data_IF_521957169956
#
_entry.id   IF_521957169956
#
_cell.length_a   1.000
_cell.length_b   1.000
_cell.length_c   1.000
_cell.angle_alpha   90.00
_cell.angle_beta   90.00
_cell.angle_gamma   90.00
#
_symmetry.space_group_name_H-M   'P 1'
#
loop_
_entity.id
_entity.type
_entity.pdbx_description
1 polymer ?
#
# COMPACT_ATOMS: atom_id res chain seq x y z
N UNK A 1 45.63 1.69 -12.07
CA UNK A 1 43.87 1.88 -11.52
C UNK A 1 43.43 0.72 -10.76
N UNK A 2 42.67 0.51 -10.01
CA UNK A 2 42.05 -0.70 -9.40
C UNK A 2 40.58 0.75 -9.13
N UNK A 3 39.80 0.75 -10.31
CA UNK A 3 38.22 1.03 -9.56
C UNK A 3 37.21 0.24 -9.33
N UNK A 4 37.69 0.63 -7.79
CA UNK A 4 36.90 -0.09 -6.88
C UNK A 4 35.48 0.60 -7.29
N UNK A 5 34.49 -0.68 -7.67
CA UNK A 5 32.72 -0.36 -7.88
C UNK A 5 32.70 -0.65 -6.23
N UNK A 6 31.78 0.33 -5.41
CA UNK A 6 30.68 0.36 -4.84
C UNK A 6 30.01 0.28 -4.94
N UNK A 7 29.33 -1.25 -4.65
CA UNK A 7 27.96 -1.12 -5.06
C UNK A 7 27.64 -0.78 -4.10
N UNK A 8 26.62 0.17 -4.20
CA UNK A 8 25.92 0.75 -3.30
C UNK A 8 24.66 -0.40 -3.12
N UNK A 9 24.84 -0.83 -2.21
CA UNK A 9 23.43 -2.16 -1.75
C UNK A 9 22.45 -1.25 -1.46
N UNK A 10 21.13 -0.74 -2.09
CA UNK A 10 19.99 0.07 -1.83
C UNK A 10 19.67 -1.10 -0.53
N UNK A 11 19.43 -0.49 0.70
CA UNK A 11 19.04 -1.53 1.62
C UNK A 11 17.46 -1.11 1.35
N UNK A 12 16.83 -2.04 0.94
CA UNK A 12 15.12 -2.46 0.87
C UNK A 12 15.05 -2.23 1.93
N UNK A 13 13.60 -1.60 1.88
CA UNK A 13 12.73 -1.35 3.36
C UNK A 13 11.95 -2.95 3.67
N UNK A 14 12.46 -3.18 5.11
CA UNK A 14 11.97 -4.44 5.33
C UNK A 14 10.62 -4.60 5.61
N UNK A 15 9.57 -5.59 4.52
CA UNK A 15 8.33 -5.09 4.75
C UNK A 15 7.55 -5.94 5.64
N UNK A 16 6.63 -5.63 6.00
CA UNK A 16 5.78 -6.14 7.13
C UNK A 16 4.49 -7.15 6.48
N UNK A 17 4.01 -8.75 7.01
CA UNK A 17 3.20 -9.54 5.92
C UNK A 17 2.16 -8.40 5.48
N UNK A 18 1.31 -7.25 6.39
CA UNK A 18 0.54 -6.84 5.58
C UNK A 18 0.61 -6.44 4.12
N UNK A 19 1.67 -5.67 4.69
CA UNK A 19 2.33 -4.79 3.42
C UNK A 19 3.03 -5.25 2.19
N UNK A 20 3.23 -6.98 2.65
CA UNK A 20 3.58 -7.81 1.28
C UNK A 20 2.20 -8.39 0.56
N UNK A 21 1.17 -8.85 1.30
CA UNK A 21 0.36 -9.36 1.18
C UNK A 21 -0.46 -8.01 0.10
N UNK A 22 -0.37 -6.92 0.41
CA UNK A 22 -0.91 -5.57 -0.26
C UNK A 22 -0.86 -5.29 -1.40
N UNK A 23 0.70 -5.23 -1.47
CA UNK A 23 1.77 -5.39 -3.00
C UNK A 23 1.62 -6.59 -3.66
N UNK A 24 1.07 -7.83 -2.99
CA UNK A 24 0.80 -9.26 -4.15
C UNK A 24 -1.07 -8.85 -4.29
N UNK A 25 -1.71 -8.10 -3.73
CA UNK A 25 -3.08 -7.87 -4.04
C UNK A 25 -2.61 -6.78 -4.82
N UNK A 26 -2.38 -6.19 -5.18
CA UNK A 26 -2.30 -4.45 -5.97
C UNK A 26 -1.72 -5.03 -6.94
N UNK A 27 -0.69 -5.56 -7.24
CA UNK A 27 0.11 -5.40 -8.54
C UNK A 27 1.00 -7.04 -8.75
N UNK A 28 0.50 -8.04 -7.88
CA UNK A 28 1.12 -9.41 -8.06
C UNK A 28 2.75 -9.30 -7.90
N UNK A 29 3.31 -8.37 -6.30
CA UNK A 29 4.51 -8.04 -6.07
C UNK A 29 5.42 -7.72 -7.61
N UNK A 30 4.51 -6.58 -8.40
CA UNK A 30 5.82 -5.91 -9.21
C UNK A 30 6.44 -5.23 -8.49
N UNK A 31 7.95 -5.19 -8.87
CA UNK A 31 9.15 -5.23 -8.41
C UNK A 31 9.33 -3.58 -8.48
N UNK A 32 8.37 -2.45 -9.17
CA UNK A 32 8.49 -1.05 -9.03
C UNK A 32 10.04 -0.99 -10.38
N UNK A 33 10.37 0.19 -10.48
CA UNK A 33 11.76 1.18 -10.78
C UNK A 33 11.12 0.85 -12.15
N UNK A 34 10.06 0.88 -12.93
CA UNK A 34 9.43 1.68 -14.17
C UNK A 34 7.90 2.00 -14.19
N UNK A 35 7.87 2.52 -14.98
CA UNK A 35 6.02 3.53 -14.82
C UNK A 35 5.20 2.07 -15.10
N UNK A 36 4.31 2.31 -13.90
CA UNK A 36 3.23 0.98 -13.75
C UNK A 36 2.04 1.58 -12.84
N UNK A 37 1.00 1.44 -14.03
CA UNK A 37 -0.47 2.44 -13.95
C UNK A 37 -1.40 1.02 -13.76
N UNK A 38 -2.61 1.20 -13.05
CA UNK A 38 -3.93 0.67 -12.50
C UNK A 38 -4.69 1.81 -12.58
N UNK A 39 -6.47 1.45 -12.58
CA UNK A 39 -7.52 1.85 -12.85
C UNK A 39 -7.52 2.82 -13.76
N UNK A 40 -7.44 2.48 -15.18
CA UNK A 40 -7.33 3.58 -16.18
C UNK A 40 -6.29 4.59 -16.28
N UNK A 41 -5.09 4.68 -15.41
CA UNK A 41 -3.90 5.63 -15.04
C UNK A 41 -4.11 6.48 -13.89
N UNK A 42 -5.44 5.95 -13.40
CA UNK A 42 -5.73 6.82 -11.89
C UNK A 42 -4.98 6.11 -10.14
N UNK A 43 -3.64 4.89 -10.50
CA UNK A 43 -3.59 4.65 -9.93
C UNK A 43 -1.57 3.99 -10.38
N UNK A 44 -1.11 4.67 -9.41
CA UNK A 44 0.44 4.30 -9.89
C UNK A 44 1.75 3.04 -8.56
N UNK A 45 2.47 2.67 -9.28
CA UNK A 45 3.20 2.00 -8.90
C UNK A 45 2.96 0.97 -8.43
N UNK A 46 3.86 -0.32 -7.66
CA UNK A 46 3.69 -1.63 -6.96
C UNK A 46 2.35 -1.57 -6.21
N UNK A 47 2.17 -0.66 -4.80
CA UNK A 47 0.96 -0.61 -4.50
C UNK A 47 -0.33 0.59 -4.57
N UNK A 48 -0.06 -0.09 -6.01
CA UNK A 48 -1.75 1.24 -7.01
C UNK A 48 -1.65 2.27 -6.20
N UNK A 49 -1.02 3.14 -5.97
CA UNK A 49 -1.75 4.50 -5.11
C UNK A 49 -1.92 5.81 -6.05
N UNK A 50 -3.46 6.09 -5.34
CA UNK A 50 -4.02 7.45 -5.82
C UNK A 50 -3.26 8.62 -5.88
N UNK A 51 -2.94 9.68 -6.60
CA UNK A 51 -2.99 11.18 -6.27
C UNK A 51 -3.05 11.62 -4.90
N UNK A 52 -4.81 11.74 -4.19
CA UNK A 52 -5.14 12.12 -3.77
C UNK A 52 -4.70 11.44 -2.25
N UNK A 53 -4.53 10.03 -2.31
CA UNK A 53 -3.70 9.07 -1.11
C UNK A 53 -2.53 9.70 -0.95
N UNK A 54 -1.34 9.92 -1.73
CA UNK A 54 -0.04 10.19 -2.03
C UNK A 54 0.20 12.01 -1.64
N UNK A 55 -0.77 12.58 -1.78
CA UNK A 55 -0.79 14.02 -1.18
C UNK A 55 -1.19 14.09 0.26
N UNK A 56 -1.84 13.48 0.92
CA UNK A 56 -2.77 12.85 2.01
C UNK A 56 -1.23 12.09 3.04
N UNK A 57 -0.84 11.47 2.43
CA UNK A 57 0.64 10.90 2.89
C UNK A 57 1.13 11.79 3.82
N UNK A 58 1.51 13.04 3.36
CA UNK A 58 2.28 14.18 3.59
C UNK A 58 4.00 13.81 3.16
N UNK A 59 4.43 12.63 2.62
CA UNK A 59 5.86 11.88 2.22
C UNK A 59 6.50 13.43 1.29
N UNK A 60 5.63 14.37 0.57
CA UNK A 60 6.40 15.29 -0.44
C UNK A 60 7.04 14.42 -1.53
N UNK A 61 7.05 15.01 -2.51
CA UNK A 61 8.31 14.65 -3.98
C UNK A 61 7.04 14.41 -4.79
N UNK A 62 7.79 13.59 -6.41
CA UNK A 62 6.50 14.23 -7.24
C UNK A 62 5.87 12.58 -7.65
N UNK A 63 4.57 12.42 -7.94
CA UNK A 63 3.68 11.96 -8.20
C UNK A 63 3.24 11.84 -9.49
N UNK A 64 3.28 10.61 -10.51
CA UNK A 64 3.12 9.31 -9.61
C UNK A 64 5.10 8.99 -9.69
N UNK A 65 5.48 9.72 -10.41
CA UNK A 65 6.81 9.37 -10.81
C UNK A 65 7.64 8.23 -9.36
N UNK A 66 7.66 9.26 -8.02
CA UNK A 66 8.62 8.45 -6.58
C UNK A 66 7.37 6.96 -6.12
N UNK A 67 5.99 7.04 -7.19
CA UNK A 67 5.30 5.68 -6.41
C UNK A 67 5.95 4.73 -7.70
N UNK A 68 6.64 4.47 -8.13
CA UNK A 68 7.10 3.68 -9.71
C UNK A 68 7.97 2.56 -8.56
N UNK A 69 8.35 3.52 -7.14
CA UNK A 69 10.16 2.52 -6.56
C UNK A 69 8.70 2.24 -5.16
N UNK A 70 8.96 1.15 -5.22
CA UNK A 70 8.21 -0.07 -4.00
C UNK A 70 8.56 0.60 -2.32
N UNK A 71 10.07 1.65 -2.47
CA UNK A 71 10.42 1.68 -0.89
C UNK A 71 9.49 2.79 -0.57
N UNK A 72 9.88 3.55 -1.60
CA UNK A 72 9.12 4.74 -1.74
C UNK A 72 7.12 4.34 -1.54
N UNK A 73 6.70 3.61 -2.33
CA UNK A 73 5.16 3.18 -2.03
C UNK A 73 4.80 2.67 -0.24
N UNK A 74 5.78 1.49 -0.37
CA UNK A 74 5.16 0.88 1.20
C UNK A 74 5.60 2.35 2.47
N UNK A 75 6.52 3.58 2.03
CA UNK A 75 6.81 4.52 2.94
C UNK A 75 5.23 5.74 2.69
N UNK A 76 5.06 6.03 1.64
CA UNK A 76 3.65 6.40 1.15
C UNK A 76 2.40 5.69 2.63
N UNK A 77 2.48 4.50 2.15
CA UNK A 77 1.40 3.22 2.70
C UNK A 77 1.33 3.78 4.13
N UNK A 78 2.93 3.92 5.28
CA UNK A 78 3.40 4.21 5.99
C UNK A 78 2.95 5.51 6.58
N UNK A 79 2.99 6.32 5.54
CA UNK A 79 2.74 7.57 6.26
C UNK A 79 1.30 7.79 6.46
N UNK A 80 0.40 7.70 5.48
CA UNK A 80 -0.75 7.60 5.26
C UNK A 80 -1.59 6.87 6.39
N UNK A 81 -0.67 5.50 6.84
CA UNK A 81 -1.33 4.87 8.10
C UNK A 81 -1.34 5.65 9.12
N UNK A 82 -0.36 6.06 9.24
CA UNK A 82 0.28 6.97 10.61
C UNK A 82 -0.82 8.32 11.09
N UNK A 83 -1.43 8.43 9.77
CA UNK A 83 -2.20 9.61 9.63
C UNK A 83 -3.78 9.35 10.20
N UNK A 84 -4.04 8.07 9.38
CA UNK A 84 -5.75 7.96 9.22
C UNK A 84 -6.31 6.46 9.95
N UNK A 85 -5.49 5.25 10.47
CA UNK A 85 -5.49 4.27 11.07
C UNK A 85 -5.04 4.61 12.48
N UNK A 86 -5.68 5.53 13.05
CA UNK A 86 -5.89 5.63 14.82
C UNK A 86 -6.53 4.80 15.41
N UNK A 87 -6.31 4.48 16.99
CA UNK A 87 -7.01 3.39 17.46
C UNK A 87 -8.60 3.99 17.59
N UNK A 88 -8.88 4.66 18.14
CA UNK A 88 -10.24 5.73 18.14
C UNK A 88 -10.62 5.51 16.40
N UNK A 89 -10.58 5.28 15.90
CA UNK A 89 -11.06 5.46 14.20
C UNK A 89 -11.36 3.84 14.23
N UNK A 90 -10.74 2.97 14.58
CA UNK A 90 -10.96 1.59 14.30
C UNK A 90 -11.98 1.16 15.17
N UNK A 91 -13.28 0.71 14.49
CA UNK A 91 -14.23 0.06 15.29
C UNK A 91 -13.82 -1.27 15.81
N UNK A 92 -14.92 -1.53 17.16
CA UNK A 92 -14.88 -2.78 18.10
C UNK A 92 -14.84 -4.10 17.28
N UNK A 93 -14.21 -5.34 17.34
CA UNK A 93 -14.03 -6.77 16.72
C UNK A 93 -13.07 -6.15 15.27
N UNK A 94 -12.82 -5.21 14.77
CA UNK A 94 -11.77 -4.93 13.73
C UNK A 94 -10.04 -4.79 14.10
N UNK A 95 -9.57 -5.63 13.36
CA UNK A 95 -8.33 -5.75 13.94
C UNK A 95 -7.31 -4.38 13.19
N UNK A 96 -6.55 -3.89 13.28
CA UNK A 96 -5.88 -2.86 12.91
C UNK A 96 -5.33 -3.22 11.26
N UNK A 97 -4.98 -4.14 10.82
CA UNK A 97 -4.46 -4.87 9.23
C UNK A 97 -6.03 -4.89 9.13
N UNK A 98 -7.22 -5.38 9.22
CA UNK A 98 -8.15 -5.20 8.59
C UNK A 98 -8.32 -3.49 7.67
N UNK A 99 -8.47 -2.92 9.58
CA UNK A 99 -8.77 -1.30 9.28
C UNK A 99 -8.13 -0.87 7.85
N UNK A 100 -6.42 -0.99 8.28
CA UNK A 100 -5.21 -0.66 7.01
C UNK A 100 -5.32 -0.88 5.99
N UNK A 101 -5.70 -2.23 5.48
CA UNK A 101 -6.58 -2.83 4.21
C UNK A 101 -7.54 -1.79 3.68
N UNK A 102 -8.38 -1.68 4.69
CA UNK A 102 -9.82 -1.48 3.86
C UNK A 102 -9.47 0.14 3.55
N UNK A 103 -8.84 1.05 4.16
CA UNK A 103 -8.23 2.12 4.38
C UNK A 103 -7.29 2.36 2.71
N UNK A 104 -6.31 1.34 2.97
CA UNK A 104 -5.87 1.72 1.65
C UNK A 104 -6.39 1.41 0.26
N UNK A 105 -7.75 0.52 0.03
CA UNK A 105 -8.18 0.19 -1.19
C UNK A 105 -9.21 1.70 -0.96
N UNK A 106 -10.19 1.85 -0.14
CA UNK A 106 -11.45 3.04 -0.12
C UNK A 106 -11.06 4.37 0.95
N UNK A 107 -10.28 4.72 1.36
CA UNK A 107 -9.88 5.79 1.91
C UNK A 107 -10.12 6.39 3.22
N UNK A 108 -9.80 7.06 4.34
CA UNK A 108 -10.33 7.16 5.38
C UNK A 108 -11.58 6.86 5.64
N UNK A 109 -12.43 7.11 4.99
CA UNK A 109 -14.07 6.69 5.03
C UNK A 109 -14.76 5.50 5.24
N UNK A 110 -13.48 4.49 5.04
CA UNK A 110 -13.91 2.80 4.02
C UNK A 110 -14.10 2.01 5.48
N UNK A 111 -13.65 2.53 6.62
CA UNK A 111 -14.33 1.66 8.12
C UNK A 111 -15.90 2.33 8.18
N UNK A 112 -16.22 2.76 7.79
CA UNK A 112 -17.93 3.59 7.40
C UNK A 112 -18.68 3.04 6.57
N UNK A 113 -17.71 2.66 5.53
CA UNK A 113 -18.68 2.37 4.22
C UNK A 113 -19.42 1.45 4.84
N UNK A 114 -20.90 1.38 3.99
CA UNK A 114 -22.24 1.11 3.63
C UNK A 114 -22.36 0.65 1.82
N UNK A 115 -23.48 -0.39 1.85
CA UNK A 115 -24.16 -0.76 0.53
C UNK A 115 -22.98 -1.49 0.06
N UNK A 116 -23.12 -0.52 -1.67
CA UNK A 116 -21.83 -1.53 -2.49
C UNK A 116 -20.47 -0.90 -2.28
N UNK A 117 -20.05 0.17 -1.84
CA UNK A 117 -18.74 0.58 -1.49
C UNK A 117 -18.23 -0.57 -0.08
N UNK A 118 -19.03 -0.68 0.80
CA UNK A 118 -18.86 -1.95 1.90
C UNK A 118 -18.54 -3.16 1.15
N UNK A 119 -19.30 -3.84 0.17
CA UNK A 119 -19.14 -4.87 -0.76
C UNK A 119 -17.77 -5.22 -1.06
N UNK A 120 -17.32 -4.12 -1.73
CA UNK A 120 -16.02 -4.04 -2.67
C UNK A 120 -15.11 -3.85 -1.58
N UNK A 121 -14.87 -3.68 -0.38
CA UNK A 121 -14.16 -3.53 0.52
C UNK A 121 -14.13 -4.99 1.56
N UNK A 122 -15.25 -5.79 1.35
CA UNK A 122 -15.33 -6.90 1.69
C UNK A 122 -14.46 -7.95 1.27
N UNK A 123 -14.53 -7.46 -0.12
CA UNK A 123 -13.97 -8.48 -1.46
C UNK A 123 -12.57 -8.28 -0.95
N UNK A 124 -12.17 -7.50 -1.38
CA UNK A 124 -10.91 -6.41 -1.22
C UNK A 124 -10.11 -7.30 -0.02
N UNK A 125 -10.77 -7.18 1.13
CA UNK A 125 -10.11 -7.62 2.71
C UNK A 125 -10.39 -9.19 2.42
N UNK A 126 -11.22 -10.18 1.93
CA UNK A 126 -10.67 -11.08 1.97
C UNK A 126 -9.80 -11.82 0.64
N UNK A 127 -9.44 -10.75 -0.25
CA UNK A 127 -8.22 -11.14 -1.22
C UNK A 127 -6.88 -10.88 -0.21
N UNK A 128 -6.60 -9.62 0.88
CA UNK A 128 -5.59 -9.63 1.38
C UNK A 128 -5.72 -10.92 2.20
N UNK A 129 -6.84 -11.10 3.08
CA UNK A 129 -6.54 -12.26 3.75
C UNK A 129 -6.07 -13.69 3.57
N UNK A 130 -6.62 -13.88 2.45
CA UNK A 130 -5.83 -14.96 1.28
C UNK A 130 -4.20 -14.85 0.87
N UNK A 131 -4.27 -13.35 0.70
CA UNK A 131 -2.45 -13.33 0.64
C UNK A 131 -1.48 -13.80 2.02
N UNK A 132 -2.35 -13.57 3.29
CA UNK A 132 -1.83 -13.51 4.29
C UNK A 132 -1.32 -14.62 4.43
N UNK A 133 -2.33 -15.55 4.38
CA UNK A 133 -2.21 -16.80 4.62
C UNK A 133 -1.15 -17.93 3.89
N UNK A 134 -1.24 -17.52 2.61
CA UNK A 134 -0.24 -17.74 1.26
C UNK A 134 0.84 -17.75 1.83
N UNK A 135 1.04 -16.00 2.70
CA UNK A 135 2.83 -15.94 3.54
C UNK A 135 2.93 -16.77 4.67
N UNK A 136 2.14 -17.06 5.46
CA UNK A 136 2.58 -18.19 6.45
C UNK A 136 2.40 -19.50 6.49
N UNK A 137 2.72 -19.67 5.30
CA UNK A 137 2.41 -21.15 4.61
C UNK A 137 4.56 -21.82 4.76
#
# INVERSE_FOLDING_TARGET
>A
MITTLIATVALSIDMTPLERAIWQVESNCHPGGVPFYGDGGDAAGPMQVHRNYFLDSGIGGTYPQDLFNLDTSVLCFRAYMARYAKPHRIPEGMTKAEAMARMHNGGPAALRATGKKKENLDRYWSKVQKALKELTR
#
